data_IF_240159157185
#
_entry.id   IF_240159157185
#
_cell.length_a   1.000
_cell.length_b   1.000
_cell.length_c   1.000
_cell.angle_alpha   90.00
_cell.angle_beta   90.00
_cell.angle_gamma   90.00
#
_symmetry.space_group_name_H-M   'P 1'
#
loop_
_entity.id
_entity.type
_entity.pdbx_description
1 polymer ?
#
# COMPACT_ATOMS: atom_id res chain seq x y z
N UNK A 1 -13.70 12.46 -0.93
CA UNK A 1 -13.86 11.08 -0.80
C UNK A 1 -13.01 10.06 0.04
N UNK A 2 -13.24 10.04 1.74
CA UNK A 2 -11.41 9.57 1.59
C UNK A 2 -11.61 7.79 1.66
N UNK A 3 -10.91 6.89 1.39
CA UNK A 3 -10.62 5.75 1.12
C UNK A 3 -9.78 5.26 2.20
N UNK A 4 -10.18 4.06 3.02
CA UNK A 4 -9.42 3.70 4.23
C UNK A 4 -8.98 2.45 3.69
N UNK A 5 -7.94 1.78 3.62
CA UNK A 5 -7.26 0.73 3.56
C UNK A 5 -6.89 -0.15 4.86
N UNK A 6 -7.49 -1.09 5.52
CA UNK A 6 -7.03 -1.82 6.36
C UNK A 6 -7.07 -3.41 6.46
N UNK A 7 -5.95 -3.80 7.71
CA UNK A 7 -5.98 -5.20 8.51
C UNK A 7 -6.23 -5.98 9.07
N UNK A 8 -7.54 -6.96 9.72
CA UNK A 8 -7.51 -7.14 10.49
C UNK A 8 -6.11 -7.21 11.51
N UNK A 9 -6.63 -7.29 12.51
CA UNK A 9 -5.70 -7.45 13.79
C UNK A 9 -4.48 -6.27 13.95
N UNK A 10 -4.73 -5.03 13.40
CA UNK A 10 -3.89 -3.75 13.02
C UNK A 10 -4.70 -2.96 13.80
N UNK A 11 -3.83 -2.66 15.80
CA UNK A 11 -3.65 -1.48 16.20
C UNK A 11 -4.10 -0.14 15.57
N UNK A 12 -3.35 0.14 14.54
CA UNK A 12 -3.25 1.70 13.81
C UNK A 12 -4.65 1.50 12.94
N UNK A 13 -4.95 0.65 11.93
CA UNK A 13 -5.86 0.63 11.94
C UNK A 13 -7.33 1.23 12.34
N UNK A 14 -7.52 0.66 13.38
CA UNK A 14 -8.37 0.98 14.56
C UNK A 14 -8.39 2.53 14.89
N UNK A 15 -7.15 2.79 15.48
CA UNK A 15 -7.12 4.17 15.47
C UNK A 15 -7.53 5.06 14.63
N UNK A 16 -6.96 4.72 13.52
CA UNK A 16 -7.07 5.35 12.41
C UNK A 16 -8.94 5.94 11.96
N UNK A 17 -9.57 4.74 12.25
CA UNK A 17 -10.95 4.55 12.04
C UNK A 17 -11.41 5.25 12.94
N UNK A 18 -11.40 5.12 14.27
CA UNK A 18 -12.01 5.96 15.63
C UNK A 18 -11.48 7.70 15.32
N UNK A 19 -10.31 7.69 14.80
CA UNK A 19 -10.31 9.18 14.48
C UNK A 19 -10.96 9.52 13.60
N UNK A 20 -11.54 9.26 12.54
CA UNK A 20 -12.50 9.59 11.23
C UNK A 20 -13.71 9.83 11.70
N UNK A 21 -14.38 8.38 12.94
CA UNK A 21 -15.65 8.59 13.14
C UNK A 21 -15.45 9.53 14.20
N UNK A 22 -14.91 9.93 14.78
CA UNK A 22 -14.76 11.02 16.12
C UNK A 22 -14.36 12.49 15.84
N UNK A 23 -14.77 12.79 13.97
CA UNK A 23 -14.40 13.71 13.49
C UNK A 23 -15.81 14.03 12.93
N UNK A 24 -16.66 13.05 12.48
CA UNK A 24 -17.62 12.62 11.64
C UNK A 24 -17.21 12.87 10.22
N UNK A 25 -16.06 12.22 9.66
CA UNK A 25 -15.37 12.38 8.40
C UNK A 25 -15.77 11.43 7.73
N UNK A 26 -16.72 11.33 6.95
CA UNK A 26 -17.41 10.17 5.74
C UNK A 26 -15.89 9.29 5.16
N UNK A 27 -16.28 8.35 4.79
CA UNK A 27 -14.93 7.57 4.65
C UNK A 27 -15.72 5.80 3.68
N UNK A 28 -14.86 5.48 2.75
CA UNK A 28 -14.91 3.99 2.33
C UNK A 28 -14.09 3.30 3.13
N UNK A 29 -14.37 1.84 3.54
CA UNK A 29 -13.40 0.74 4.16
C UNK A 29 -13.01 -0.41 2.80
N UNK A 30 -11.60 -0.98 2.61
CA UNK A 30 -11.66 -1.84 2.09
C UNK A 30 -10.52 -2.23 2.77
N UNK A 31 -11.03 -3.42 3.96
CA UNK A 31 -10.56 -4.63 4.67
C UNK A 31 -9.64 -5.18 3.89
N UNK A 32 -8.58 -5.52 3.20
CA UNK A 32 -7.37 -6.16 2.89
C UNK A 32 -6.92 -7.86 3.13
N UNK A 33 -7.43 -7.91 4.79
CA UNK A 33 -7.69 -9.37 5.06
C UNK A 33 -8.69 -9.95 4.61
N UNK A 34 -9.59 -9.44 4.28
CA UNK A 34 -11.15 -10.01 3.99
C UNK A 34 -11.70 -10.35 2.28
N UNK A 35 -11.48 -8.92 2.06
CA UNK A 35 -11.37 -8.90 0.80
C UNK A 35 -10.17 -8.41 -0.21
N UNK A 36 -9.02 -9.43 -0.41
CA UNK A 36 -8.04 -8.93 -0.87
C UNK A 36 -8.20 -8.45 -1.98
N UNK A 37 -8.91 -8.85 -2.87
CA UNK A 37 -8.90 -8.35 -4.70
C UNK A 37 -9.66 -7.06 -4.81
N UNK A 38 -10.26 -6.43 -3.17
CA UNK A 38 -10.65 -5.18 -3.70
C UNK A 38 -9.30 -4.24 -4.04
N UNK A 39 -8.28 -4.69 -3.93
CA UNK A 39 -7.31 -3.38 -3.79
C UNK A 39 -6.65 -3.59 -5.14
N UNK A 40 -7.30 -2.91 -5.64
CA UNK A 40 -6.96 -2.81 -7.13
C UNK A 40 -5.83 -2.20 -7.99
N UNK A 41 -5.29 -2.56 -8.80
CA UNK A 41 -4.05 -1.90 -9.44
C UNK A 41 -4.49 0.03 -9.52
N UNK A 42 -5.57 0.74 -9.76
CA UNK A 42 -5.58 1.91 -9.83
C UNK A 42 -5.41 2.43 -8.20
N UNK A 43 -5.93 1.72 -7.20
CA UNK A 43 -5.75 2.03 -5.78
C UNK A 43 -4.20 1.81 -5.81
N UNK A 44 -3.12 1.53 -6.04
CA UNK A 44 -2.37 1.13 -5.95
C UNK A 44 -1.45 2.47 -6.31
N UNK A 45 -2.11 2.47 -7.77
CA UNK A 45 -1.52 3.54 -8.35
C UNK A 45 -1.39 5.34 -7.88
N UNK A 46 -2.58 5.48 -6.96
CA UNK A 46 -3.64 7.30 -6.62
C UNK A 46 -2.14 6.39 -5.15
N UNK A 47 -2.14 5.64 -4.15
CA UNK A 47 -1.37 5.56 -3.28
C UNK A 47 0.04 5.94 -3.58
N UNK A 48 0.41 5.33 -4.68
CA UNK A 48 2.32 5.96 -4.81
C UNK A 48 1.94 6.96 -5.49
N UNK A 49 1.21 7.32 -6.20
CA UNK A 49 1.42 8.74 -6.75
C UNK A 49 1.31 10.21 -5.98
N UNK A 50 1.18 9.57 -4.70
CA UNK A 50 0.81 10.69 -3.34
C UNK A 50 2.59 10.20 -2.43
N UNK A 51 3.02 9.31 -2.91
CA UNK A 51 4.60 9.19 -2.03
C UNK A 51 5.27 9.20 -2.88
N UNK A 52 6.32 10.35 -2.20
CA UNK A 52 7.62 10.79 -2.74
C UNK A 52 8.45 9.91 -3.03
N UNK A 53 9.27 8.43 -1.83
CA UNK A 53 9.94 7.44 -1.92
C UNK A 53 9.01 6.56 -2.45
N UNK A 54 7.95 6.83 -3.33
CA UNK A 54 7.15 5.49 -4.26
C UNK A 54 7.27 4.24 -2.89
N UNK A 55 7.38 3.17 -4.05
CA UNK A 55 7.10 2.01 -3.42
C UNK A 55 7.51 1.40 -2.26
N UNK A 56 8.84 2.45 -2.01
CA UNK A 56 9.89 2.73 -0.28
C UNK A 56 9.24 3.05 0.42
N UNK A 57 8.34 3.65 0.37
CA UNK A 57 7.11 4.34 1.09
C UNK A 57 6.09 3.49 2.30
N UNK A 58 5.88 2.37 1.33
CA UNK A 58 4.76 1.43 1.57
C UNK A 58 5.49 0.30 2.64
N UNK A 59 6.52 0.05 2.71
CA UNK A 59 6.95 -1.04 3.41
C UNK A 59 7.49 0.41 4.51
N UNK A 60 7.36 -0.28 5.77
CA UNK A 60 8.09 0.58 7.63
C UNK A 60 9.90 -0.10 7.30
N UNK A 61 9.94 1.01 7.84
CA UNK A 61 11.66 1.06 7.66
C UNK A 61 12.57 -0.69 8.05
N UNK A 62 11.65 -1.09 9.15
CA UNK A 62 12.20 -2.16 9.29
C UNK A 62 11.71 -3.93 8.76
N UNK A 63 10.81 -3.14 7.34
CA UNK A 63 10.86 -4.36 6.79
C UNK A 63 11.95 -4.04 5.08
N UNK A 64 12.95 -3.34 5.11
CA UNK A 64 13.47 -3.39 3.86
C UNK A 64 15.33 -4.24 4.00
N UNK A 65 14.47 -4.68 5.43
CA UNK A 65 15.75 -6.09 5.34
C UNK A 65 15.01 -7.25 5.49
N UNK A 66 14.01 -7.07 4.76
CA UNK A 66 13.16 -8.85 5.17
C UNK A 66 13.19 -8.96 3.75
N UNK A 67 13.39 -10.50 3.41
CA UNK A 67 14.00 -10.64 1.79
C UNK A 67 13.15 -11.06 1.08
N UNK A 68 11.91 -11.11 1.51
CA UNK A 68 10.65 -10.58 0.43
C UNK A 68 10.50 -9.13 -0.13
N UNK A 69 10.78 -8.42 0.69
CA UNK A 69 11.17 -6.97 -0.02
C UNK A 69 12.56 -7.02 -0.36
N UNK A 70 13.26 -7.22 -0.16
CA UNK A 70 14.43 -7.25 -1.08
C UNK A 70 14.59 -7.75 -2.55
N UNK A 71 13.53 -9.16 -3.01
CA UNK A 71 13.25 -9.78 -4.03
C UNK A 71 12.62 -9.41 -4.35
N UNK A 72 11.39 -8.64 -3.89
CA UNK A 72 10.50 -7.74 -4.83
C UNK A 72 10.71 -6.43 -5.50
N UNK A 73 11.40 -5.59 -5.03
CA UNK A 73 12.64 -4.76 -5.31
C UNK A 73 13.36 -5.37 -6.68
N UNK A 74 14.09 -5.92 -6.12
CA UNK A 74 14.70 -6.54 -6.94
C UNK A 74 14.67 -6.62 -8.32
N UNK A 75 13.54 -7.26 -8.18
CA UNK A 75 12.42 -8.25 -9.82
C UNK A 75 11.54 -7.05 -10.34
N UNK A 76 10.84 -6.00 -9.27
CA UNK A 76 10.65 -4.88 -10.53
C UNK A 76 11.86 -4.19 -10.95
N UNK A 77 13.15 -3.89 -10.74
CA UNK A 77 14.14 -3.34 -11.55
C UNK A 77 14.69 -3.96 -12.69
N UNK A 78 14.87 -5.38 -12.53
CA UNK A 78 14.88 -6.50 -13.45
C UNK A 78 13.64 -6.31 -14.61
N UNK A 79 12.69 -6.05 -14.05
CA UNK A 79 11.19 -6.20 -14.94
C UNK A 79 11.76 -4.52 -15.71
N UNK A 80 11.79 -3.35 -15.07
CA UNK A 80 12.12 -2.28 -16.17
C UNK A 80 13.50 -2.46 -16.71
N UNK A 81 14.52 -3.00 -16.78
CA UNK A 81 15.63 -3.54 -17.41
C UNK A 81 15.40 -4.51 -18.51
N UNK A 82 14.37 -5.47 -18.38
CA UNK A 82 14.14 -5.97 -19.20
C UNK A 82 12.81 -4.97 -20.03
N UNK A 83 12.05 -4.78 -19.93
CA UNK A 83 11.05 -3.46 -20.61
C UNK A 83 11.80 -2.62 -21.49
N UNK A 84 12.82 -2.04 -20.95
CA UNK A 84 13.93 -1.08 -21.74
C UNK A 84 14.37 -1.84 -22.67
N UNK A 85 15.04 -3.09 -22.61
CA UNK A 85 15.60 -4.19 -23.91
C UNK A 85 15.14 -4.79 -24.35
N UNK A 86 13.47 -4.69 -24.63
CA UNK A 86 12.90 -5.17 -25.41
C UNK A 86 12.61 -4.03 -26.96
N UNK A 87 12.76 -3.11 -26.64
CA UNK A 87 13.14 -2.18 -28.04
C UNK A 87 14.05 -2.27 -28.92
#
# INVERSE_FOLDING_TARGET
MVTIITKNSSTSCLSARRWLDNHDINYEEINISRQPFHLTRDILIQILSLEEEGLSALYGRKKKTDPKYQWLVKSIEELSLESALSF
#
